data_IF_782225028954
#
_entry.id   IF_782225028954
#
_cell.length_a   1.000
_cell.length_b   1.000
_cell.length_c   1.000
_cell.angle_alpha   90.00
_cell.angle_beta   90.00
_cell.angle_gamma   90.00
#
_symmetry.space_group_name_H-M   'P 1'
#
loop_
_entity.id
_entity.type
_entity.pdbx_description
1 polymer ?
#
# COMPACT_ATOMS: atom_id res chain seq x y z
N UNK A 1 8.90 25.31 7.65
CA UNK A 1 7.91 24.45 7.85
C UNK A 1 8.71 22.66 8.55
N UNK A 2 8.02 22.70 9.59
CA UNK A 2 8.52 21.13 10.11
C UNK A 2 8.08 20.12 9.25
N UNK A 3 9.59 19.79 8.96
CA UNK A 3 8.83 17.86 7.96
C UNK A 3 7.65 17.24 9.20
N UNK A 4 6.83 16.75 7.84
CA UNK A 4 5.46 15.84 9.45
C UNK A 4 7.01 14.71 9.29
N UNK A 5 6.86 13.88 10.52
CA UNK A 5 7.12 12.60 11.19
C UNK A 5 7.15 11.62 10.09
N UNK A 6 8.20 10.68 9.21
CA UNK A 6 7.77 9.75 8.72
C UNK A 6 6.64 8.72 9.55
N UNK A 7 5.91 8.24 9.07
CA UNK A 7 5.13 6.89 9.62
C UNK A 7 5.50 5.32 10.06
N UNK A 8 7.13 5.64 9.47
CA UNK A 8 7.74 4.84 9.62
C UNK A 8 7.35 3.27 9.77
N UNK A 9 6.41 2.95 8.65
CA UNK A 9 6.15 1.24 8.15
C UNK A 9 6.83 0.78 6.99
N UNK A 10 6.81 -0.50 6.87
CA UNK A 10 7.43 -0.78 6.10
C UNK A 10 6.23 -1.53 4.80
N UNK A 11 6.27 -2.09 3.58
CA UNK A 11 6.05 -2.78 2.95
C UNK A 11 6.32 -4.62 3.48
N UNK A 12 5.44 -5.01 3.96
CA UNK A 12 5.80 -6.16 4.42
C UNK A 12 5.44 -7.86 3.78
N UNK A 13 4.00 -7.82 3.20
CA UNK A 13 3.31 -8.83 2.48
C UNK A 13 2.28 -8.60 1.79
N UNK A 14 2.14 -9.21 0.38
CA UNK A 14 0.88 -8.72 -0.25
C UNK A 14 -0.07 -10.68 -0.04
N UNK A 15 -1.42 -10.12 -0.50
CA UNK A 15 -2.01 -11.24 -0.41
C UNK A 15 -2.51 -10.93 -1.85
N UNK A 16 -2.14 -11.66 -3.11
CA UNK A 16 -2.60 -11.78 -4.44
C UNK A 16 -3.07 -12.90 -4.83
N UNK A 17 -4.48 -12.63 -6.20
CA UNK A 17 -5.06 -13.62 -6.35
C UNK A 17 -4.97 -14.47 -7.46
N UNK A 18 -5.37 -15.35 -7.89
CA UNK A 18 -5.04 -16.35 -8.82
C UNK A 18 -6.05 -17.32 -8.90
N UNK A 19 -6.56 -17.81 -10.30
CA UNK A 19 -7.37 -18.54 -10.22
C UNK A 19 -6.76 -19.65 -10.39
N UNK A 20 -5.48 -20.01 -10.42
CA UNK A 20 -4.72 -21.24 -10.15
C UNK A 20 -3.49 -21.36 -9.50
N UNK A 21 -4.12 -20.67 -7.78
CA UNK A 21 -2.90 -20.38 -6.28
C UNK A 21 -1.50 -21.42 -6.41
N UNK A 22 -2.06 -22.51 -6.81
CA UNK A 22 -0.48 -23.58 -6.50
C UNK A 22 0.21 -23.65 -7.66
N UNK A 23 -0.29 -23.32 -8.93
CA UNK A 23 0.48 -23.15 -10.14
C UNK A 23 1.45 -21.80 -10.05
N UNK A 24 1.28 -20.29 -8.79
CA UNK A 24 1.56 -19.66 -8.72
C UNK A 24 2.09 -19.49 -7.72
N UNK A 25 2.18 -20.07 -6.81
CA UNK A 25 3.53 -20.29 -5.69
C UNK A 25 3.97 -21.23 -6.23
N UNK A 26 4.06 -22.96 -7.11
CA UNK A 26 4.87 -22.99 -7.66
C UNK A 26 6.08 -22.39 -8.65
N UNK A 27 5.60 -20.73 -9.14
CA UNK A 27 6.31 -20.16 -9.72
C UNK A 27 6.74 -19.38 -8.92
N UNK A 28 6.78 -18.95 -8.03
CA UNK A 28 7.00 -17.98 -6.89
C UNK A 28 8.07 -19.03 -6.40
N UNK A 29 8.15 -20.35 -5.88
CA UNK A 29 9.40 -21.29 -5.71
C UNK A 29 10.46 -21.24 -6.52
N UNK A 30 10.16 -21.67 -8.13
CA UNK A 30 10.93 -21.70 -8.90
C UNK A 30 11.62 -20.59 -8.90
N UNK A 31 10.98 -19.69 -9.38
CA UNK A 31 11.71 -18.42 -9.95
C UNK A 31 12.07 -17.29 -9.30
N UNK A 32 11.77 -17.09 -7.76
CA UNK A 32 12.31 -16.39 -6.63
C UNK A 32 12.95 -16.97 -5.85
N UNK A 33 12.71 -18.76 -5.42
CA UNK A 33 13.62 -19.41 -4.24
C UNK A 33 12.91 -18.97 -3.23
N UNK A 34 11.67 -19.26 -3.48
CA UNK A 34 10.83 -18.75 -2.08
C UNK A 34 10.49 -20.17 -1.84
N UNK A 35 10.52 -20.49 -0.59
CA UNK A 35 9.50 -21.77 0.40
C UNK A 35 7.95 -21.81 0.00
N UNK A 36 7.40 -22.34 -0.92
CA UNK A 36 5.59 -22.50 -0.86
C UNK A 36 5.07 -23.66 -0.15
N UNK A 37 3.99 -23.15 0.56
CA UNK A 37 3.51 -23.86 1.67
C UNK A 37 2.27 -23.82 1.85
N UNK A 38 1.12 -24.44 1.13
CA UNK A 38 -0.59 -24.50 2.04
C UNK A 38 -0.28 -23.41 2.94
N UNK A 39 -1.34 -22.63 3.32
CA UNK A 39 -2.22 -22.36 4.40
C UNK A 39 -3.58 -22.04 4.81
N UNK A 40 -3.82 -23.32 5.18
CA UNK A 40 -5.80 -23.20 5.03
C UNK A 40 -5.94 -23.43 3.37
N UNK A 41 -6.92 -22.53 2.72
CA UNK A 41 -7.04 -22.55 1.79
C UNK A 41 -6.33 -21.42 0.35
N UNK A 42 -4.79 -20.94 0.99
CA UNK A 42 -4.25 -20.04 0.70
C UNK A 42 -2.62 -21.29 0.23
N UNK A 43 -2.12 -20.29 -0.45
CA UNK A 43 -0.31 -20.50 -0.23
C UNK A 43 0.13 -19.64 0.35
N UNK A 44 1.37 -19.59 1.57
CA UNK A 44 2.29 -19.25 1.69
C UNK A 44 3.60 -19.73 1.11
N UNK A 45 3.89 -18.53 0.30
CA UNK A 45 5.58 -18.43 -0.57
C UNK A 45 6.32 -17.38 0.06
N UNK A 46 7.20 -17.93 0.92
CA UNK A 46 8.21 -17.20 1.97
C UNK A 46 9.78 -17.25 1.36
N UNK A 47 10.35 -15.91 2.28
CA UNK A 47 11.93 -16.05 2.00
C UNK A 47 12.14 -15.09 3.07
N UNK A 48 13.37 -14.68 3.34
CA UNK A 48 14.04 -13.67 4.10
C UNK A 48 13.82 -12.49 3.91
N UNK A 49 13.03 -11.72 4.42
CA UNK A 49 12.37 -10.38 4.39
C UNK A 49 11.04 -10.31 3.09
N UNK A 50 10.65 -11.18 2.31
CA UNK A 50 9.67 -11.48 1.41
C UNK A 50 8.71 -12.52 1.78
N UNK A 51 7.45 -11.95 1.62
CA UNK A 51 5.86 -12.91 2.10
C UNK A 51 4.99 -12.36 1.11
N UNK A 52 4.62 -13.58 0.43
CA UNK A 52 3.25 -13.49 -0.36
C UNK A 52 2.39 -14.33 0.12
N UNK A 53 1.23 -14.16 -0.02
CA UNK A 53 -0.10 -14.96 0.37
C UNK A 53 -0.70 -15.03 -1.40
N UNK A 54 -1.20 -16.35 -1.55
CA UNK A 54 -1.94 -16.27 -2.96
C UNK A 54 -3.01 -17.31 -2.38
N UNK A 55 -4.58 -16.45 -2.74
CA UNK A 55 -5.69 -17.21 -2.81
C UNK A 55 -6.11 -17.46 -4.17
N UNK A 56 -7.25 -18.06 -4.20
CA UNK A 56 -8.11 -18.28 -5.08
C UNK A 56 -9.13 -16.92 -5.18
N UNK A 57 -8.91 -17.02 -6.92
CA UNK A 57 -9.74 -15.48 -7.00
C UNK A 57 -9.32 -15.14 -8.58
N UNK A 58 -9.56 -13.89 -8.80
CA UNK A 58 -9.41 -13.25 -10.61
C UNK A 58 -8.15 -12.97 -10.92
N UNK A 59 -7.63 -13.31 -11.62
CA UNK A 59 -6.20 -12.87 -12.13
C UNK A 59 -5.73 -11.50 -11.99
N UNK A 60 -4.43 -11.21 -12.04
CA UNK A 60 -4.13 -9.61 -11.68
C UNK A 60 -5.48 -8.89 -10.96
N UNK A 61 -5.38 -9.74 -9.51
CA UNK A 61 -6.23 -8.83 -8.55
C UNK A 61 -4.82 -9.15 -7.44
N UNK A 62 -4.73 -7.97 -6.72
CA UNK A 62 -4.39 -8.02 -4.61
C UNK A 62 -5.80 -7.90 -3.96
N UNK A 63 -5.78 -8.58 -3.36
CA UNK A 63 -6.78 -8.80 -1.97
C UNK A 63 -6.55 -7.85 -1.46
N UNK A 64 -5.23 -7.88 -0.95
CA UNK A 64 -4.38 -6.79 -0.17
C UNK A 64 -3.27 -6.39 -0.30
N UNK A 65 -2.34 -5.41 0.52
CA UNK A 65 -0.86 -5.48 0.78
C UNK A 65 -0.64 -5.10 2.16
N UNK A 66 0.00 -4.73 3.12
CA UNK A 66 0.60 -5.23 4.26
C UNK A 66 1.34 -4.62 4.67
N UNK A 67 1.63 -3.27 5.42
CA UNK A 67 2.51 -2.34 5.50
C UNK A 67 2.78 -2.83 7.29
N UNK A 68 4.17 -3.34 8.13
CA UNK A 68 4.55 -3.45 9.18
C UNK A 68 4.89 -2.44 10.08
N UNK A 69 4.57 -1.63 11.12
CA UNK A 69 4.64 -0.88 12.19
C UNK A 69 6.62 -1.89 13.01
N UNK A 70 6.86 -0.96 13.24
CA UNK A 70 8.58 -1.22 14.12
C UNK A 70 7.91 -2.20 15.22
N UNK A 71 6.44 -1.03 15.97
CA UNK A 71 6.15 -1.43 17.32
C UNK A 71 4.26 -1.03 17.30
N UNK A 72 3.85 -2.28 18.75
CA UNK A 72 2.68 -1.91 18.61
C UNK A 72 2.14 -0.45 19.14
N UNK A 73 2.66 -0.22 19.59
CA UNK A 73 2.41 1.42 20.43
C UNK A 73 3.14 2.08 18.66
N UNK A 74 3.25 1.85 18.21
CA UNK A 74 3.38 3.19 16.98
C UNK A 74 2.05 2.60 16.14
N UNK A 75 1.86 1.66 15.72
CA UNK A 75 0.25 1.12 15.20
C UNK A 75 -0.57 1.63 15.93
N UNK A 76 -1.02 1.38 17.37
CA UNK A 76 -2.52 2.28 17.95
C UNK A 76 -2.07 3.62 18.03
N UNK A 77 -1.16 4.48 18.20
CA UNK A 77 -1.30 5.34 17.72
C UNK A 77 -1.35 5.93 16.64
N UNK A 78 -1.27 5.36 15.31
CA UNK A 78 -1.68 5.39 14.31
C UNK A 78 -2.77 5.40 13.50
N UNK A 79 -3.26 4.33 14.44
CA UNK A 79 -4.72 3.86 14.49
C UNK A 79 -5.83 4.84 15.18
N UNK A 80 -5.31 5.37 16.12
CA UNK A 80 -6.56 6.78 17.08
C UNK A 80 -6.05 7.94 16.42
N UNK A 81 -5.35 8.13 15.38
CA UNK A 81 -4.91 9.21 14.42
C UNK A 81 -5.91 9.25 13.33
N UNK A 82 -6.10 7.77 12.67
CA UNK A 82 -7.06 7.78 11.76
C UNK A 82 -8.31 7.74 12.30
N UNK A 83 -9.06 7.42 13.34
CA UNK A 83 -9.81 7.40 13.91
C UNK A 83 -10.78 9.40 14.42
N UNK A 84 -9.74 10.05 14.59
CA UNK A 84 -9.25 11.34 14.74
C UNK A 84 -9.98 12.18 13.69
N UNK A 85 -9.43 11.72 12.44
CA UNK A 85 -8.98 12.06 10.73
C UNK A 85 -10.90 11.32 10.44
N UNK A 86 -11.89 10.74 10.93
CA UNK A 86 -13.03 9.57 10.48
C UNK A 86 -12.72 9.37 9.13
N UNK A 87 -11.32 8.20 9.60
CA UNK A 87 -10.88 7.57 8.69
C UNK A 87 -11.34 6.13 9.02
N UNK A 88 -12.33 5.05 8.48
CA UNK A 88 -13.19 4.02 9.02
C UNK A 88 -11.96 2.90 8.98
N UNK A 89 -11.84 2.34 9.34
CA UNK A 89 -10.75 0.95 10.07
C UNK A 89 -11.98 -0.41 9.89
N UNK A 90 -11.21 -1.34 9.06
CA UNK A 90 -12.22 -2.82 8.99
C UNK A 90 -10.97 -4.21 10.25
N UNK A 91 -11.15 -5.14 10.37
CA UNK A 91 -10.78 -6.18 10.96
C UNK A 91 -9.66 -6.76 9.86
N UNK A 92 -8.21 -6.67 10.11
CA UNK A 92 -6.83 -7.07 9.41
C UNK A 92 -7.93 -8.56 8.96
N UNK A 93 -7.47 -8.77 7.55
CA UNK A 93 -7.32 -10.37 6.46
C UNK A 93 -5.95 -10.69 6.73
N UNK A 94 -5.18 -10.20 7.19
CA UNK A 94 -4.14 -11.00 7.36
C UNK A 94 -3.57 -11.77 8.36
N UNK A 95 -3.37 -13.17 8.10
CA UNK A 95 -2.59 -14.00 9.17
C UNK A 95 -1.28 -13.86 9.88
N UNK A 96 -0.71 -12.62 9.43
CA UNK A 96 0.85 -13.15 9.85
C UNK A 96 0.80 -11.77 10.57
N UNK A 97 0.15 -10.67 11.31
CA UNK A 97 -0.11 -9.46 12.38
C UNK A 97 -0.72 -10.09 13.34
N UNK A 98 -0.71 -9.24 14.51
CA UNK A 98 -1.60 -9.43 15.69
C UNK A 98 -2.72 -9.22 15.55
N UNK A 99 -3.53 -9.16 17.36
CA UNK A 99 -4.89 -8.81 16.93
C UNK A 99 -5.37 -7.35 17.03
N UNK A 100 -3.99 -6.26 17.24
CA UNK A 100 -4.34 -5.11 16.36
C UNK A 100 -3.92 -4.62 15.59
N UNK A 101 -3.81 -5.43 14.55
CA UNK A 101 -3.62 -5.03 13.26
C UNK A 101 -5.27 -4.61 12.62
N UNK A 102 -5.50 -3.77 11.37
CA UNK A 102 -6.21 -3.44 10.78
C UNK A 102 -6.12 -3.17 9.45
N UNK A 103 -6.91 -3.16 8.73
CA UNK A 103 -7.08 -2.95 7.31
C UNK A 103 -8.07 -0.65 7.06
N UNK A 104 -7.48 -0.60 6.21
CA UNK A 104 -8.45 0.82 5.68
C UNK A 104 -8.42 0.27 4.04
N UNK A 105 -9.46 0.77 3.26
CA UNK A 105 -9.84 0.79 1.88
C UNK A 105 -9.43 2.39 1.25
N UNK A 106 -8.86 2.48 0.14
CA UNK A 106 -8.50 3.30 -0.96
C UNK A 106 -9.25 3.59 -1.70
N UNK A 107 -9.76 5.19 -2.20
CA UNK A 107 -10.63 5.13 -3.20
C UNK A 107 -10.92 4.24 -4.04
N UNK A 108 -9.91 3.20 -4.71
CA UNK A 108 -9.87 2.60 -5.68
C UNK A 108 -10.54 1.01 -5.03
N UNK A 109 -10.58 0.88 -3.86
CA UNK A 109 -11.26 -0.26 -3.63
C UNK A 109 -10.28 -1.20 -2.66
N UNK A 110 -9.06 -0.72 -2.81
CA UNK A 110 -7.76 -1.66 -2.24
C UNK A 110 -7.88 -1.88 -1.27
N UNK A 111 -7.24 -3.17 -0.25
CA UNK A 111 -7.37 -3.32 1.14
C UNK A 111 -5.71 -2.99 1.29
N UNK A 112 -5.84 -2.03 2.33
CA UNK A 112 -4.22 -1.56 2.97
C UNK A 112 -4.30 -1.74 4.12
N UNK A 113 -3.47 -2.63 4.73
CA UNK A 113 -3.43 -3.70 6.10
C UNK A 113 -1.74 -2.66 6.93
N UNK A 114 -2.89 -2.75 7.77
CA UNK A 114 -1.50 -1.94 9.22
C UNK A 114 -1.57 -3.37 10.03
N UNK A 115 0.01 -3.64 10.57
CA UNK A 115 0.16 -4.43 11.45
C UNK A 115 1.55 -3.83 12.19
N UNK A 116 2.20 -5.13 13.19
CA UNK A 116 3.34 -5.02 13.90
C UNK A 116 3.76 -6.78 13.02
N UNK A 117 5.24 -6.53 12.81
CA UNK A 117 5.75 -7.68 12.65
C UNK A 117 6.18 -8.18 13.73
N UNK A 118 5.64 -9.85 14.64
CA UNK A 118 6.29 -9.98 15.70
C UNK A 118 7.85 -10.66 15.59
N UNK A 119 8.64 -10.81 15.92
CA UNK A 119 10.17 -10.77 16.18
C UNK A 119 11.27 -11.26 14.76
N UNK A 120 10.88 -9.94 14.12
CA UNK A 120 12.40 -9.79 13.41
C UNK A 120 13.68 -9.68 14.09
N UNK A 121 14.54 -10.67 14.28
CA UNK A 121 16.01 -10.06 14.54
C UNK A 121 16.48 -9.45 13.19
N UNK A 122 17.06 -8.04 13.66
CA UNK A 122 18.18 -7.47 12.84
C UNK A 122 19.19 -8.24 12.19
N UNK A 123 18.74 -8.95 11.09
CA UNK A 123 19.90 -9.55 10.24
C UNK A 123 20.49 -8.97 9.10
N UNK A 124 21.98 -8.32 9.26
CA UNK A 124 22.66 -7.07 8.65
C UNK A 124 22.67 -7.91 7.17
N UNK A 125 22.42 -8.88 7.04
CA UNK A 125 22.63 -9.66 5.57
C UNK A 125 21.75 -8.66 4.64
N UNK A 126 22.19 -8.82 3.81
CA UNK A 126 21.78 -7.70 2.75
C UNK A 126 20.70 -8.63 1.81
N UNK A 127 19.45 -8.60 2.55
CA UNK A 127 18.42 -9.87 1.49
C UNK A 127 17.64 -8.78 0.76
N UNK A 128 17.07 -9.28 -0.32
CA UNK A 128 15.92 -8.50 -1.09
C UNK A 128 14.77 -9.07 -0.23
N UNK A 129 13.96 -7.77 -0.45
CA UNK A 129 13.04 -7.77 0.82
C UNK A 129 11.71 -7.01 -0.27
N UNK A 130 10.67 -6.96 -0.47
CA UNK A 130 9.42 -5.95 -0.52
C UNK A 130 9.65 -5.13 -0.60
N UNK A 131 9.80 -3.77 -1.68
CA UNK A 131 10.50 -2.00 -1.56
C UNK A 131 8.99 -1.44 -1.68
N UNK A 132 8.41 -2.43 -2.45
CA UNK A 132 7.44 -0.97 -2.93
C UNK A 132 6.17 -1.88 -3.95
N UNK A 133 5.05 -0.99 -4.25
CA UNK A 133 3.75 -2.13 -4.55
C UNK A 133 3.55 -0.64 -5.78
N UNK A 134 3.12 -0.83 -6.62
CA UNK A 134 2.90 -0.02 -7.93
C UNK A 134 1.15 -0.18 -8.65
N UNK A 135 0.13 0.84 -8.43
CA UNK A 135 -0.73 0.75 -8.63
C UNK A 135 -1.31 1.53 -9.98
N UNK A 136 -2.30 1.36 -11.03
CA UNK A 136 -2.92 1.70 -12.00
C UNK A 136 -4.28 2.14 -11.44
N UNK A 137 -4.13 3.98 -11.33
CA UNK A 137 -5.65 4.56 -10.86
C UNK A 137 -6.50 5.10 -12.01
N UNK A 138 -7.89 5.13 -12.09
CA UNK A 138 -8.35 6.55 -13.21
C UNK A 138 -8.54 7.45 -12.10
N UNK A 139 -8.52 7.36 -11.08
CA UNK A 139 -8.18 8.55 -9.85
C UNK A 139 -6.70 9.01 -9.30
N UNK A 140 -6.30 8.97 -10.14
CA UNK A 140 -4.61 9.03 -9.35
C UNK A 140 -4.78 10.08 -8.05
N UNK A 141 -5.41 11.70 -8.62
CA UNK A 141 -5.19 12.78 -7.69
C UNK A 141 -6.26 12.34 -6.28
N UNK A 142 -7.16 11.52 -6.08
CA UNK A 142 -7.74 11.01 -5.31
C UNK A 142 -7.12 9.63 -4.52
N UNK A 143 -6.24 9.03 -5.01
CA UNK A 143 -5.46 8.05 -4.39
C UNK A 143 -3.95 8.87 -3.94
N UNK A 144 -3.58 10.11 -4.22
CA UNK A 144 -2.07 10.62 -3.76
C UNK A 144 -2.90 11.53 -2.42
N UNK A 145 -4.13 11.90 -2.52
CA UNK A 145 -4.57 12.81 -1.59
C UNK A 145 -4.52 11.78 -0.37
N UNK A 146 -5.30 10.44 -1.06
CA UNK A 146 -5.60 9.32 0.55
C UNK A 146 -4.58 9.52 1.36
N UNK A 147 -3.85 9.18 0.77
CA UNK A 147 -2.28 8.35 1.07
C UNK A 147 -1.76 9.75 1.69
N UNK A 148 -1.35 10.48 1.08
CA UNK A 148 -1.04 11.37 1.94
C UNK A 148 -1.45 12.42 2.97
N UNK A 149 -2.91 12.73 2.88
CA UNK A 149 -3.35 13.78 3.83
C UNK A 149 -4.24 12.84 5.22
N UNK A 150 -4.82 11.84 4.41
CA UNK A 150 -5.67 10.48 5.69
C UNK A 150 -4.17 9.54 6.25
N UNK A 151 -3.55 9.19 5.19
CA UNK A 151 -2.36 7.90 5.85
C UNK A 151 -1.29 8.62 6.50
N UNK A 152 -1.07 9.40 5.73
CA UNK A 152 0.15 10.04 6.70
C UNK A 152 1.38 9.77 5.59
N UNK A 153 1.30 9.02 4.30
CA UNK A 153 2.67 9.11 3.33
C UNK A 153 3.23 10.32 2.89
N UNK A 154 4.34 10.54 2.99
CA UNK A 154 5.54 11.70 1.89
C UNK A 154 5.33 11.56 0.62
N UNK A 155 5.08 12.61 0.14
CA UNK A 155 5.26 12.19 -1.49
C UNK A 155 7.35 12.47 -1.45
N UNK A 156 7.57 11.80 -2.50
CA UNK A 156 8.94 11.66 -3.15
C UNK A 156 9.17 11.90 -4.23
N UNK A 157 8.13 11.71 -5.55
CA UNK A 157 7.86 12.61 -6.47
C UNK A 157 7.08 12.21 -7.45
N UNK A 158 7.12 12.79 -8.24
CA UNK A 158 5.63 13.40 -9.20
C UNK A 158 6.27 13.51 -10.28
N UNK A 159 5.34 12.62 -11.29
CA UNK A 159 5.74 12.77 -12.53
C UNK A 159 4.54 13.62 -13.90
N UNK A 160 4.44 14.61 -14.29
CA UNK A 160 3.84 15.20 -15.45
C UNK A 160 4.54 15.27 -16.67
N UNK A 161 2.95 15.21 -17.47
CA UNK A 161 3.59 15.34 -18.52
C UNK A 161 3.58 17.04 -19.12
N UNK A 162 3.37 17.24 -20.58
CA UNK A 162 4.03 18.73 -21.05
C UNK A 162 2.58 19.98 -21.13
N UNK A 163 1.67 19.07 -20.58
CA UNK A 163 0.13 19.35 -19.91
C UNK A 163 0.24 19.73 -18.75
N UNK A 164 1.40 19.35 -17.65
CA UNK A 164 1.32 19.61 -16.45
C UNK A 164 0.04 18.65 -15.51
N UNK A 165 -0.08 17.50 -16.45
CA UNK A 165 -1.28 16.71 -15.97
C UNK A 165 -0.49 15.19 -15.36
N UNK A 166 -0.40 15.03 -14.08
CA UNK A 166 -0.13 14.17 -13.39
C UNK A 166 -0.36 12.73 -13.63
N UNK A 167 1.00 12.18 -14.36
CA UNK A 167 1.16 11.07 -14.92
C UNK A 167 1.68 9.82 -14.09
N UNK A 168 2.42 10.17 -12.63
CA UNK A 168 2.83 8.80 -11.61
C UNK A 168 3.24 9.89 -10.52
N UNK A 169 3.11 9.18 -9.51
CA UNK A 169 3.12 9.76 -7.82
C UNK A 169 3.84 8.60 -6.71
N UNK A 170 4.88 9.15 -6.49
CA UNK A 170 5.90 8.24 -6.45
C UNK A 170 5.91 8.50 -4.40
N UNK A 171 5.32 7.75 -3.47
CA UNK A 171 5.23 7.55 -2.08
C UNK A 171 5.81 7.26 -1.15
N UNK A 172 6.41 7.38 -0.46
CA UNK A 172 7.02 6.86 0.99
C UNK A 172 6.58 6.78 2.37
N UNK A 173 6.96 5.98 2.97
CA UNK A 173 6.72 5.55 4.68
C UNK A 173 8.15 5.77 5.88
N UNK A 174 8.68 5.77 5.26
CA UNK A 174 10.41 5.95 6.02
C UNK A 174 11.31 6.54 5.45
N UNK A 175 12.44 6.28 5.43
CA UNK A 175 13.38 6.68 4.18
C UNK A 175 13.77 6.64 3.21
N UNK A 176 13.15 5.42 3.13
CA UNK A 176 13.53 4.52 1.34
C UNK A 176 12.66 5.93 0.49
N UNK A 177 13.23 5.56 -0.93
CA UNK A 177 12.70 6.39 -1.81
C UNK A 177 11.18 6.86 -1.45
N UNK A 178 10.55 4.95 -2.14
CA UNK A 178 9.24 5.18 -2.00
C UNK A 178 8.57 3.75 -1.74
N UNK A 179 7.83 3.77 -0.88
CA UNK A 179 6.68 2.04 -0.52
C UNK A 179 5.70 1.95 -1.43
N UNK A 180 4.99 2.84 -2.06
CA UNK A 180 4.10 2.95 -3.13
C UNK A 180 4.15 3.50 -4.24
N UNK A 181 4.01 3.48 -5.59
CA UNK A 181 3.57 4.18 -6.48
C UNK A 181 2.76 4.38 -6.81
N UNK A 182 1.83 5.10 -7.93
CA UNK A 182 0.61 5.13 -8.10
C UNK A 182 0.56 6.12 -9.42
N UNK A 183 0.18 5.17 -11.02
CA UNK A 183 0.45 5.35 -11.84
C UNK A 183 -1.82 5.68 -12.28
N UNK A 184 -1.58 7.07 -13.11
CA UNK A 184 -2.51 7.18 -14.12
C UNK A 184 -2.99 6.57 -14.92
N UNK A 185 -4.50 5.03 -14.76
CA UNK A 185 -4.59 4.66 -16.25
C UNK A 185 -4.82 5.20 -17.62
N UNK A 186 -4.44 4.78 -18.41
CA UNK A 186 -4.80 4.80 -19.87
C UNK A 186 -6.34 5.39 -19.93
N UNK A 187 -6.69 5.92 -20.20
CA UNK A 187 -7.95 6.37 -21.44
C UNK A 187 -8.57 7.33 -19.89
N UNK A 188 -7.92 7.64 -18.66
CA UNK A 188 -8.77 8.43 -17.19
C UNK A 188 -8.70 9.87 -17.37
N UNK A 189 -9.71 10.36 -17.70
CA UNK A 189 -10.17 11.79 -18.09
C UNK A 189 -9.50 12.68 -16.51
N UNK A 190 -8.66 13.60 -16.96
CA UNK A 190 -8.13 14.33 -15.81
C UNK A 190 -9.56 15.44 -15.20
N UNK A 191 -9.13 15.02 -14.17
CA UNK A 191 -10.25 16.47 -13.34
C UNK A 191 -10.67 17.23 -14.06
N UNK A 192 -12.00 17.88 -14.40
CA UNK A 192 -11.47 19.10 -15.04
C UNK A 192 -11.75 20.25 -14.34
N UNK A 193 -11.08 20.69 -14.50
CA UNK A 193 -10.43 22.45 -13.76
C UNK A 193 -12.01 23.32 -13.57
N UNK A 194 -12.26 23.20 -11.92
CA UNK A 194 -13.30 23.89 -11.93
C UNK A 194 -13.11 25.28 -11.68
N UNK A 195 -13.43 25.81 -12.64
CA UNK A 195 -13.81 27.20 -12.85
C UNK A 195 -14.11 27.97 -11.53
N UNK A 196 -13.51 28.26 -10.54
CA UNK A 196 -14.13 29.19 -9.90
C UNK A 196 -14.34 30.45 -10.28
N UNK A 197 -15.60 30.66 -10.85
CA UNK A 197 -15.75 31.55 -11.13
C UNK A 197 -16.33 32.84 -9.79
N UNK A 198 -15.48 33.75 -9.52
CA UNK A 198 -15.30 34.50 -9.00
C UNK A 198 -16.48 35.59 -9.31
N UNK A 199 -17.83 35.20 -8.55
CA UNK A 199 -18.96 36.45 -8.42
C UNK A 199 -18.45 37.33 -7.93
N UNK A 200 -17.98 38.37 -8.95
CA UNK A 200 -18.04 39.90 -8.91
C UNK A 200 -19.24 40.40 -8.60
N UNK A 201 -19.26 40.88 -7.40
CA UNK A 201 -20.72 41.70 -6.57
C UNK A 201 -20.30 43.02 -7.24
N UNK A 202 -21.13 43.30 -8.43
CA UNK A 202 -21.56 44.56 -8.85
C UNK A 202 -22.36 45.72 -7.83
N UNK A 203 -22.14 46.60 -7.05
CA UNK A 203 -22.43 47.74 -6.08
C UNK A 203 -23.08 48.56 -7.37
#
# INVERSE_FOLDING_TARGET
MSARPELGARLDHLCIQSPEPERLARFFERGFGMQANPLGTRWHCQAPERRVLIEAGSANRTAYFAYAFSTSALLIAFRASLAKRGIATQASPSPFFDTHAFAVVDPDGNQVVFGTRGGVTADDALRARLQHIVFRSPNIDAMVAFYTESLGFTVSDRVKDEAGVLRACFMRTDLEHHALAVFRAAGSIPPSRSRMRCMRSHA
#
